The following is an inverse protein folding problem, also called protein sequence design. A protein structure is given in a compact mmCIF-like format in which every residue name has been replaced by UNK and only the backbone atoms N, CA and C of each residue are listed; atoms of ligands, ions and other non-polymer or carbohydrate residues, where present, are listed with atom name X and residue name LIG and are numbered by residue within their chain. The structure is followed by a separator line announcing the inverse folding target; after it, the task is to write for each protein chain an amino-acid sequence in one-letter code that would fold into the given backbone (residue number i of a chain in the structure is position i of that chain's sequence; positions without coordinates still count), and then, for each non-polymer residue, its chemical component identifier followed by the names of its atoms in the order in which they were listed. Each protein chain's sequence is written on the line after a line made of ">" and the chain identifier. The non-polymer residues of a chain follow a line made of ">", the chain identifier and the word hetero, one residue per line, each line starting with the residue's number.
data_IF_586363368215
#
_entry.id   IF_586363368215
#
_cell.length_a   1.000
_cell.length_b   1.000
_cell.length_c   1.000
_cell.angle_alpha   90.00
_cell.angle_beta   90.00
_cell.angle_gamma   90.00
#
_symmetry.space_group_name_H-M   'P 1'
#
loop_
_entity.id
_entity.type
_entity.pdbx_description
1 polymer ?
#
# COMPACT_ATOMS: atom_id res chain seq x y z
N UNK A 1 -16.40 -9.28 -12.74
CA UNK A 1 -16.56 -8.04 -11.89
C UNK A 1 -15.93 -8.24 -10.44
N UNK A 2 -17.08 -8.66 -9.88
CA UNK A 2 -17.00 -9.60 -8.31
C UNK A 2 -15.77 -10.39 -7.95
N UNK A 3 -15.38 -11.17 -9.37
CA UNK A 3 -14.35 -12.21 -8.90
C UNK A 3 -13.37 -11.75 -8.83
N UNK A 4 -12.93 -10.37 -10.06
CA UNK A 4 -11.50 -9.69 -10.01
C UNK A 4 -11.16 -8.82 -8.47
N UNK A 5 -12.35 -7.87 -8.50
CA UNK A 5 -12.49 -7.40 -7.24
C UNK A 5 -12.09 -8.17 -5.91
N UNK A 6 -12.52 -9.20 -5.92
CA UNK A 6 -12.06 -10.05 -4.65
C UNK A 6 -10.97 -10.64 -4.63
N UNK A 7 -10.02 -10.87 -6.17
CA UNK A 7 -8.69 -11.42 -5.83
C UNK A 7 -7.87 -10.16 -5.72
N UNK A 8 -8.33 -9.00 -5.94
CA UNK A 8 -7.74 -7.87 -5.59
C UNK A 8 -7.60 -7.80 -3.78
N UNK A 9 -8.64 -7.68 -3.77
CA UNK A 9 -8.99 -7.95 -1.78
C UNK A 9 -7.93 -8.88 -1.39
N UNK A 10 -8.23 -9.97 -1.91
CA UNK A 10 -7.18 -11.24 -1.41
C UNK A 10 -5.59 -10.52 -1.25
N UNK A 11 -5.14 -9.82 -2.54
CA UNK A 11 -3.76 -9.48 -2.64
C UNK A 11 -3.59 -8.05 -1.70
N UNK A 12 -4.36 -7.29 -1.69
CA UNK A 12 -4.58 -6.19 -0.53
C UNK A 12 -4.15 -6.21 1.01
N UNK A 13 -5.29 -7.64 1.32
CA UNK A 13 -5.23 -8.52 2.57
C UNK A 13 -3.56 -8.69 2.48
N UNK A 14 -3.47 -9.46 2.12
CA UNK A 14 -1.85 -10.40 2.16
C UNK A 14 -0.70 -8.84 2.40
N UNK A 15 -0.46 -7.94 1.52
CA UNK A 15 0.13 -6.99 2.05
C UNK A 15 -0.14 -6.07 3.18
N UNK A 16 -1.02 -6.27 3.01
CA UNK A 16 -2.04 -5.32 4.76
C UNK A 16 -0.78 -5.90 5.87
N UNK A 17 -1.15 -7.45 5.86
CA UNK A 17 -0.33 -8.34 6.75
C UNK A 17 0.60 -8.06 6.82
N UNK A 18 1.90 -8.03 5.62
CA UNK A 18 3.48 -8.12 5.53
C UNK A 18 3.30 -6.93 6.12
N UNK A 19 2.93 -5.88 5.80
CA UNK A 19 3.10 -4.38 6.02
C UNK A 19 3.02 -4.24 7.86
N UNK A 20 2.01 -4.83 8.31
CA UNK A 20 2.19 -4.63 10.34
C UNK A 20 3.01 -5.49 10.26
N UNK A 21 3.84 -6.91 9.66
CA UNK A 21 4.72 -7.58 10.21
C UNK A 21 5.84 -6.62 9.58
N UNK A 22 6.46 -6.11 9.02
CA UNK A 22 7.39 -5.37 8.75
C UNK A 22 7.73 -4.32 9.60
N UNK A 23 6.22 -3.04 10.02
CA UNK A 23 6.42 -2.32 10.61
C UNK A 23 7.14 -2.84 12.45
N UNK A 24 6.85 -4.16 12.65
CA UNK A 24 6.97 -4.26 13.91
C UNK A 24 8.68 -4.87 14.09
N UNK A 25 9.15 -5.13 12.92
CA UNK A 25 10.60 -5.73 12.49
C UNK A 25 10.97 -4.47 12.18
N UNK A 26 10.84 -3.13 11.38
CA UNK A 26 11.46 -1.90 11.46
C UNK A 26 11.68 -1.07 12.50
N UNK A 27 11.51 -1.60 14.05
CA UNK A 27 11.89 -0.99 15.27
C UNK A 27 13.68 -1.70 15.24
N UNK A 28 13.83 -2.52 14.95
CA UNK A 28 15.20 -3.03 15.09
C UNK A 28 16.23 -3.31 13.95
N UNK A 29 15.19 -3.62 12.77
CA UNK A 29 16.24 -3.37 11.35
C UNK A 29 16.12 -1.82 10.45
N UNK A 30 17.28 -1.43 10.25
CA UNK A 30 17.83 -0.33 9.71
C UNK A 30 17.28 -0.78 8.40
N UNK A 31 17.54 -1.43 7.77
CA UNK A 31 17.57 -1.89 6.70
C UNK A 31 16.54 -2.27 5.32
N UNK A 32 15.10 -1.91 5.80
CA UNK A 32 13.67 -3.19 4.70
C UNK A 32 13.51 -1.93 3.63
N UNK A 33 13.37 -2.94 2.53
CA UNK A 33 13.44 -1.93 1.49
C UNK A 33 11.69 -1.62 0.81
N UNK A 34 11.59 -0.43 1.43
CA UNK A 34 10.29 0.16 1.45
C UNK A 34 9.45 0.11 0.20
N UNK A 35 10.57 0.39 -0.93
CA UNK A 35 9.83 0.35 -2.13
C UNK A 35 9.17 -0.58 -3.05
N UNK A 36 9.53 -2.30 -2.44
CA UNK A 36 8.91 -3.26 -2.84
C UNK A 36 7.19 -2.94 -2.41
N UNK A 37 7.06 -2.74 -1.41
CA UNK A 37 5.74 -2.67 -0.74
C UNK A 37 4.68 -1.11 -1.27
N UNK A 38 5.79 0.16 -2.07
CA UNK A 38 5.02 1.07 -2.72
C UNK A 38 4.48 0.34 -3.88
N UNK A 39 5.02 -0.62 -4.42
CA UNK A 39 5.44 -1.00 -5.81
C UNK A 39 3.91 -1.51 -5.71
N UNK A 40 3.80 -2.55 -4.80
CA UNK A 40 2.86 -3.51 -4.43
C UNK A 40 1.45 -3.13 -4.44
N UNK A 41 1.57 -2.09 -3.78
CA UNK A 41 0.22 -1.20 -3.21
C UNK A 41 -0.01 -0.26 -4.18
N UNK A 42 0.55 0.26 -4.87
CA UNK A 42 0.23 1.02 -6.94
C UNK A 42 -0.32 -0.02 -7.83
N UNK A 43 0.12 -0.95 -7.67
CA UNK A 43 -0.15 -1.94 -8.51
C UNK A 43 -1.78 -2.82 -8.42
N UNK A 44 -2.05 -2.99 -7.09
CA UNK A 44 -3.49 -3.75 -6.69
C UNK A 44 -4.41 -1.79 -6.71
N UNK A 45 -3.98 -0.85 -6.27
CA UNK A 45 -4.60 0.25 -6.63
C UNK A 45 -4.72 1.14 -8.14
N UNK A 46 -3.72 0.58 -8.89
CA UNK A 46 -4.21 0.80 -10.36
C UNK A 46 -5.63 -0.53 -10.91
N UNK A 47 -4.85 -1.36 -10.30
CA UNK A 47 -6.11 -2.52 -10.56
C UNK A 47 -7.51 -2.49 -10.57
N UNK A 48 -8.23 -1.83 -8.80
CA UNK A 48 -9.13 -1.34 -9.00
C UNK A 48 -9.39 -0.51 -9.55
N UNK A 49 -8.95 0.48 -9.84
CA UNK A 49 -9.24 2.05 -10.93
C UNK A 49 -9.36 1.27 -12.30
N UNK A 50 -8.84 1.08 -12.92
CA UNK A 50 -9.01 -0.33 -13.71
C UNK A 50 -10.60 -0.65 -14.00
N UNK A 51 -10.84 -1.66 -12.68
CA UNK A 51 -12.47 -1.92 -12.67
C UNK A 51 -13.01 -1.38 -12.43
N UNK A 52 -12.92 -0.47 -11.80
CA UNK A 52 -14.01 0.54 -10.93
C UNK A 52 -13.47 2.26 -10.92
N UNK A 53 -13.28 2.80 -12.12
CA UNK A 53 -12.86 3.90 -12.65
C UNK A 53 -14.03 4.95 -11.18
N UNK A 54 -13.16 5.85 -10.30
CA UNK A 54 -13.49 6.79 -9.61
C UNK A 54 -12.64 7.66 -9.52
N UNK A 55 -12.76 8.62 -10.27
CA UNK A 55 -11.51 10.27 -10.16
C UNK A 55 -11.29 10.51 -8.64
N UNK A 56 -12.50 10.83 -8.09
CA UNK A 56 -12.44 11.37 -6.30
C UNK A 56 -11.44 10.42 -5.55
N UNK A 57 -12.06 9.24 -5.84
CA UNK A 57 -11.27 8.24 -4.98
C UNK A 57 -9.91 7.50 -5.38
N UNK A 58 -9.71 7.69 -6.51
CA UNK A 58 -8.60 7.67 -7.28
C UNK A 58 -7.62 8.77 -6.55
N UNK A 59 -7.80 9.91 -6.65
CA UNK A 59 -7.24 11.36 -6.30
C UNK A 59 -6.72 10.81 -4.54
N UNK A 60 -7.89 10.55 -3.69
CA UNK A 60 -7.68 10.31 -2.21
C UNK A 60 -7.02 9.02 -2.00
N UNK A 61 -6.46 8.10 -2.96
CA UNK A 61 -6.07 7.18 -2.77
C UNK A 61 -4.83 6.83 -4.23
N UNK A 62 -4.20 8.23 -4.31
CA UNK A 62 -3.24 8.27 -5.30
C UNK A 62 -1.88 7.21 -5.12
N UNK A 63 -0.95 7.57 -6.34
CA UNK A 63 0.27 6.48 -6.17
C UNK A 63 1.09 6.73 -5.10
N UNK A 64 1.65 6.38 -4.56
CA UNK A 64 3.04 6.66 -3.79
C UNK A 64 4.30 6.48 -4.82
N UNK A 65 4.94 7.93 -4.52
CA UNK A 65 6.54 7.83 -5.53
C UNK A 65 7.66 7.08 -4.79
N UNK A 66 8.29 6.13 -5.47
CA UNK A 66 9.23 5.23 -5.05
C UNK A 66 10.24 6.67 -4.02
N UNK A 67 10.57 5.93 -3.09
CA UNK A 67 12.15 6.33 -2.35
C UNK A 67 13.10 6.46 -3.09
N UNK A 68 13.75 7.45 -3.09
CA UNK A 68 15.55 7.58 -4.02
C UNK A 68 16.38 7.67 -2.27
N UNK A 69 17.20 6.82 -2.04
CA UNK A 69 18.49 6.59 -1.39
C UNK A 69 19.15 7.88 -1.19
N UNK A 70 19.51 8.39 -0.41
CA UNK A 70 20.20 9.70 0.44
C UNK A 70 21.92 9.24 -0.02
N UNK A 71 22.29 8.28 0.67
CA UNK A 71 23.47 7.62 1.09
C UNK A 71 23.27 7.85 2.65
N UNK A 72 22.79 9.06 3.29
CA UNK A 72 22.88 8.91 5.04
C UNK A 72 22.06 7.94 5.54
N UNK A 73 22.68 6.79 6.23
CA UNK A 73 21.83 6.12 6.82
C UNK A 73 20.71 6.67 8.00
N UNK A 74 21.05 7.51 8.59
CA UNK A 74 20.01 8.08 9.60
C UNK A 74 18.60 8.50 8.92
N UNK A 75 18.91 9.31 7.72
CA UNK A 75 17.68 10.18 7.05
C UNK A 75 17.08 9.25 6.19
N UNK A 76 18.00 8.22 5.95
CA UNK A 76 17.33 6.74 4.82
C UNK A 76 16.46 6.10 6.39
N UNK A 77 16.91 5.75 6.93
CA UNK A 77 16.07 4.87 8.43
C UNK A 77 15.03 5.36 8.62
N UNK A 78 15.03 7.12 8.79
CA UNK A 78 13.82 8.05 9.18
C UNK A 78 12.92 7.61 8.00
N UNK A 79 13.17 8.15 6.88
CA UNK A 79 12.84 8.63 5.42
C UNK A 79 11.89 7.24 5.32
N UNK A 80 12.50 6.22 5.30
CA UNK A 80 12.00 4.72 5.40
C UNK A 80 10.88 4.40 6.11
N UNK A 81 10.70 4.31 7.42
CA UNK A 81 9.81 4.09 8.45
C UNK A 81 8.84 5.01 8.06
N UNK A 82 9.00 6.44 7.81
CA UNK A 82 7.58 7.22 7.40
C UNK A 82 6.76 6.82 6.33
N UNK A 83 7.32 6.47 5.51
CA UNK A 83 7.43 6.18 4.28
C UNK A 83 6.54 4.26 4.46
N UNK A 84 6.84 3.92 5.20
CA UNK A 84 6.34 2.52 5.69
C UNK A 84 5.05 2.64 5.85
N UNK A 85 4.82 3.23 7.39
CA UNK A 85 3.82 4.03 7.54
C UNK A 85 2.93 4.68 6.81
N UNK A 86 3.04 5.22 5.95
CA UNK A 86 2.38 5.92 4.80
C UNK A 86 1.49 4.81 3.99
N UNK A 87 2.30 3.99 3.28
CA UNK A 87 2.04 2.43 2.73
C UNK A 87 1.18 1.70 3.45
N UNK A 88 1.05 1.58 4.79
CA UNK A 88 0.40 1.27 5.25
C UNK A 88 -1.06 1.69 5.81
N UNK A 89 -0.93 2.97 5.95
CA UNK A 89 -2.45 3.43 6.10
C UNK A 89 -2.75 3.51 4.91
N UNK A 90 -2.66 3.80 3.60
CA UNK A 90 -3.25 4.08 2.24
C UNK A 90 -3.34 2.31 2.07
N UNK A 91 -2.89 1.26 2.21
CA UNK A 91 -3.15 0.03 2.09
C UNK A 91 -4.58 0.18 2.87
N UNK A 92 -4.63 0.19 4.13
CA UNK A 92 -5.72 0.19 5.03
C UNK A 92 -6.74 0.94 4.52
N UNK A 93 -6.64 2.01 3.82
CA UNK A 93 -7.92 2.80 3.43
C UNK A 93 -8.61 2.51 1.79
N UNK A 94 -7.50 1.65 1.14
CA UNK A 94 -7.70 0.96 -0.24
C UNK A 94 -8.63 -0.25 0.48
N UNK A 95 -7.57 -1.47 1.44
CA UNK A 95 -9.06 -2.37 1.80
C UNK A 95 -10.07 -2.01 1.76
N UNK A 96 -10.43 -0.83 2.90
CA UNK A 96 -11.85 -0.78 3.75
C UNK A 96 -12.60 -0.63 2.44
N UNK A 97 -12.32 -0.09 1.21
CA UNK A 97 -12.56 0.83 -0.19
C UNK A 97 -12.99 -0.18 -0.45
N UNK A 98 -11.95 -1.80 -1.04
CA UNK A 98 -12.51 -2.70 -1.72
C UNK A 98 -13.24 -3.43 -1.05
N UNK A 99 -13.50 -3.44 0.18
CA UNK A 99 -14.71 -4.30 1.20
C UNK A 99 -16.27 -3.57 1.07
N UNK A 100 -15.79 -2.41 1.14
CA UNK A 100 -17.10 -1.77 1.08
C UNK A 100 -17.89 -2.08 -0.52
N UNK A 101 -16.89 -2.00 -1.46
CA UNK A 101 -17.57 -1.90 -3.03
C UNK A 101 -18.11 -3.69 -3.19
N UNK A 102 -17.51 -4.21 -2.62
CA UNK A 102 -18.45 -5.95 -2.63
C UNK A 102 -19.31 -6.00 -1.54
N UNK A 103 -19.43 -5.53 -0.70
CA UNK A 103 -20.79 -5.21 -0.07
C UNK A 103 -21.70 -4.55 -0.87
N UNK A 104 -21.80 -4.05 -1.69
CA UNK A 104 -22.85 -2.65 -2.31
C UNK A 104 -23.22 -3.95 -3.34
N UNK A 105 -22.60 -5.12 -3.77
CA UNK A 105 -23.15 -5.50 -4.69
C UNK A 105 -24.03 -6.88 -4.12
#
# INVERSE_FOLDING_TARGET
>A
MKAELEKTLRGVNELYESLESTLDLSLTEPYIDANQYVKQYNHYRNELFSLLPNEDVADILAEISLYVYTGDDRTDVTNVKQLLVEVYLKTSQLMAYLQNQLELD
#
